data_IF_866046764544
#
_entry.id   IF_866046764544
#
_cell.length_a   1.000
_cell.length_b   1.000
_cell.length_c   1.000
_cell.angle_alpha   90.00
_cell.angle_beta   90.00
_cell.angle_gamma   90.00
#
_symmetry.space_group_name_H-M   'P 1'
#
loop_
_entity.id
_entity.type
_entity.pdbx_description
1 polymer ?
#
# COMPACT_ATOMS: atom_id res chain seq x y z
N UNK A 1 -10.00 -13.80 -2.03
CA UNK A 1 -10.13 -12.62 -0.64
C UNK A 1 -9.10 -11.77 -0.67
N UNK A 2 -7.92 -11.96 -1.26
CA UNK A 2 -6.74 -10.91 -0.83
C UNK A 2 -7.18 -9.47 -2.42
N UNK A 3 -7.66 -10.48 -3.42
CA UNK A 3 -7.58 -9.17 -4.75
C UNK A 3 -8.78 -8.38 -3.99
N UNK A 4 -10.20 -8.97 -3.34
CA UNK A 4 -11.45 -8.52 -2.86
C UNK A 4 -11.11 -7.35 -2.20
N UNK A 5 -10.12 -7.72 -0.96
CA UNK A 5 -9.74 -6.41 -0.10
C UNK A 5 -9.12 -5.70 -0.69
N UNK A 6 -7.95 -5.83 -1.60
CA UNK A 6 -7.31 -5.16 -2.59
C UNK A 6 -8.10 -3.98 -3.33
N UNK A 7 -9.34 -4.83 -3.72
CA UNK A 7 -9.80 -3.77 -5.26
C UNK A 7 -10.75 -2.94 -3.98
N UNK A 8 -11.49 -3.04 -3.28
CA UNK A 8 -12.02 -2.41 -2.30
C UNK A 8 -11.58 -1.36 -1.44
N UNK A 9 -10.01 -1.77 -0.98
CA UNK A 9 -9.19 -0.59 -0.47
C UNK A 9 -9.02 0.46 -1.11
N UNK A 10 -8.33 -0.33 -2.58
CA UNK A 10 -8.64 0.95 -4.15
C UNK A 10 -9.34 1.96 -4.10
N UNK A 11 -10.95 1.18 -4.47
CA UNK A 11 -11.72 1.90 -4.92
C UNK A 11 -12.13 3.17 -3.57
N UNK A 12 -12.18 2.52 -2.45
CA UNK A 12 -12.37 3.32 -0.69
C UNK A 12 -11.03 4.20 -1.22
N UNK A 13 -9.84 3.99 -1.53
CA UNK A 13 -8.41 5.04 -1.24
C UNK A 13 -8.93 6.23 -2.32
N UNK A 14 -9.42 6.59 -3.46
CA UNK A 14 -9.45 6.92 -4.60
C UNK A 14 -9.66 8.22 -4.11
N UNK A 15 -11.15 8.63 -3.52
CA UNK A 15 -11.44 10.33 -3.02
C UNK A 15 -10.37 10.55 -2.19
N UNK A 16 -9.52 9.69 -1.28
CA UNK A 16 -9.04 10.10 0.03
C UNK A 16 -7.07 10.30 -0.56
N UNK A 17 -6.77 10.00 -1.83
CA UNK A 17 -5.86 10.10 -2.36
C UNK A 17 -5.60 12.15 -2.28
N UNK A 18 -6.62 12.65 -3.31
CA UNK A 18 -6.67 14.36 -4.13
C UNK A 18 -7.25 14.64 -2.71
N UNK A 19 -7.53 14.30 -1.32
CA UNK A 19 -6.99 15.55 -0.12
C UNK A 19 -6.22 15.13 0.47
N UNK A 20 -5.30 14.19 0.53
CA UNK A 20 -3.77 13.87 0.90
C UNK A 20 -3.27 14.81 -0.66
N UNK A 21 -2.80 14.90 -1.66
CA UNK A 21 -2.52 15.46 -2.31
C UNK A 21 -2.67 17.11 -2.26
N UNK A 22 -4.02 17.49 -1.91
CA UNK A 22 -4.39 18.86 -1.34
C UNK A 22 -2.97 19.31 -0.16
N UNK A 23 -3.06 18.27 0.94
CA UNK A 23 -2.77 18.91 1.86
C UNK A 23 -0.93 18.79 1.70
N UNK A 24 -0.42 17.97 0.80
CA UNK A 24 1.06 18.38 0.14
C UNK A 24 1.40 19.78 -0.91
N UNK A 25 0.52 20.17 -1.46
CA UNK A 25 0.73 21.56 -2.36
C UNK A 25 0.31 21.21 -3.47
N UNK A 26 1.13 21.98 -4.70
CA UNK A 26 1.10 21.72 -6.01
C UNK A 26 2.81 21.50 -6.26
N UNK A 27 2.90 20.79 -7.25
CA UNK A 27 1.87 20.11 -8.19
C UNK A 27 1.14 19.12 -8.12
N UNK A 28 0.09 19.39 -8.72
CA UNK A 28 -1.08 17.89 -8.12
C UNK A 28 -0.33 16.78 -9.38
N UNK A 29 -0.59 15.14 -8.92
CA UNK A 29 0.22 14.23 -9.23
C UNK A 29 -0.42 14.49 -10.75
N UNK A 30 -0.31 13.06 -11.97
CA UNK A 30 -0.63 12.91 -13.13
C UNK A 30 -1.33 11.66 -12.79
N UNK A 31 -1.19 11.08 -11.81
CA UNK A 31 -1.66 9.89 -11.65
C UNK A 31 -2.12 9.56 -10.27
N UNK A 32 -3.36 9.62 -9.96
CA UNK A 32 -4.12 9.89 -8.43
C UNK A 32 -3.05 8.68 -7.60
N UNK A 33 -3.00 8.04 -7.72
CA UNK A 33 -1.81 6.77 -6.91
C UNK A 33 -0.50 7.37 -6.55
N UNK A 34 0.23 8.34 -7.80
CA UNK A 34 1.55 8.55 -6.87
C UNK A 34 1.81 9.27 -5.21
N UNK A 35 3.22 8.86 -5.43
CA UNK A 35 3.47 8.98 -3.98
C UNK A 35 2.36 8.73 -2.80
N UNK A 36 1.56 7.68 -3.35
CA UNK A 36 1.00 7.44 -1.80
C UNK A 36 1.31 6.42 -1.76
N UNK A 37 2.11 5.38 -1.81
CA UNK A 37 2.30 4.13 -1.39
C UNK A 37 2.74 3.10 -0.31
N UNK A 38 3.65 4.15 0.14
CA UNK A 38 3.51 4.33 1.79
C UNK A 38 2.02 3.69 2.64
N UNK A 39 1.45 4.96 2.58
CA UNK A 39 0.13 5.36 3.12
C UNK A 39 -0.91 4.18 2.79
N UNK A 40 -0.80 4.49 1.34
CA UNK A 40 -2.23 3.33 1.10
C UNK A 40 -1.60 1.40 1.25
N UNK A 41 -0.23 1.16 1.42
CA UNK A 41 0.34 -0.10 1.48
C UNK A 41 -0.13 -0.21 3.59
N UNK A 42 -0.03 1.20 3.96
CA UNK A 42 -0.16 1.15 5.41
C UNK A 42 -1.83 0.41 5.74
N UNK A 43 -2.89 1.50 5.03
CA UNK A 43 -4.09 1.05 5.26
C UNK A 43 -4.49 -0.26 4.71
N UNK A 44 -4.02 -0.84 3.34
CA UNK A 44 -4.32 -2.23 2.90
C UNK A 44 -3.51 -3.36 4.13
N UNK A 45 -2.88 -3.18 4.25
CA UNK A 45 -2.32 -4.07 5.75
C UNK A 45 -3.48 -3.86 6.73
N UNK A 46 -3.75 -2.40 7.39
CA UNK A 46 -4.67 -2.89 8.37
C UNK A 46 -6.17 -3.14 7.70
N UNK A 47 -6.29 -2.92 6.76
CA UNK A 47 -7.66 -3.81 6.13
C UNK A 47 -7.56 -5.17 5.96
N UNK A 48 -6.49 -5.70 5.64
CA UNK A 48 -6.21 -7.38 5.26
C UNK A 48 -5.99 -7.86 6.94
N UNK A 49 -5.18 -7.06 7.80
CA UNK A 49 -5.88 -7.51 9.43
C UNK A 49 -7.47 -7.58 9.85
N UNK A 50 -8.22 -7.01 9.56
CA UNK A 50 -9.76 -6.25 9.73
C UNK A 50 -10.19 -7.84 9.40
N UNK A 51 -9.77 -8.28 8.20
CA UNK A 51 -10.62 -9.75 7.61
C UNK A 51 -9.52 -11.11 8.38
N UNK A 52 -8.94 -10.85 8.87
CA UNK A 52 -8.31 -11.99 10.08
C UNK A 52 -6.61 -12.37 8.96
N UNK A 53 -6.05 -11.76 7.89
CA UNK A 53 -5.24 -12.22 7.29
C UNK A 53 -3.94 -11.79 7.42
N UNK A 54 -3.01 -12.26 8.60
CA UNK A 54 -1.36 -11.65 8.32
C UNK A 54 -0.90 -10.90 7.34
N UNK A 55 -0.96 -9.75 7.50
CA UNK A 55 -0.18 -9.17 6.67
C UNK A 55 1.14 -8.01 6.67
N UNK A 56 2.04 -7.93 5.78
CA UNK A 56 3.06 -7.18 6.31
C UNK A 56 3.43 -6.03 5.02
N UNK A 57 3.56 -4.48 5.57
CA UNK A 57 4.23 -3.74 4.72
C UNK A 57 6.04 -4.25 4.23
N UNK A 58 6.25 -3.96 3.36
CA UNK A 58 7.29 -4.61 1.99
C UNK A 58 7.67 -3.03 1.63
N UNK A 59 8.55 -2.58 1.39
CA UNK A 59 9.00 -1.54 0.25
C UNK A 59 10.81 -1.33 0.11
N UNK A 60 10.85 -0.98 -0.80
CA UNK A 60 12.35 -0.59 -1.45
C UNK A 60 12.51 0.40 -2.12
N UNK A 61 13.69 1.02 -1.72
CA UNK A 61 14.30 2.50 -2.82
C UNK A 61 15.22 2.70 -2.76
N UNK A 62 16.11 2.00 -4.12
CA UNK A 62 17.52 2.09 -4.68
C UNK A 62 17.72 3.73 -4.06
N UNK A 63 19.15 3.54 -3.54
CA UNK A 63 19.95 4.76 -3.59
C UNK A 63 19.98 5.60 -4.54
N UNK A 64 20.13 6.84 -4.00
CA UNK A 64 20.59 7.47 -5.27
C UNK A 64 22.01 7.85 -5.13
N UNK A 65 22.60 7.76 -6.40
CA UNK A 65 24.20 7.71 -6.42
C UNK A 65 24.68 8.78 -5.68
N UNK A 66 25.33 8.17 -4.54
CA UNK A 66 26.15 9.45 -3.92
C UNK A 66 27.24 8.35 -3.14
N UNK A 67 28.30 9.20 -2.80
CA UNK A 67 29.66 8.17 -2.37
C UNK A 67 28.76 7.70 -0.65
N UNK A 68 29.32 6.69 -0.26
CA UNK A 68 28.77 5.92 0.84
C UNK A 68 26.96 4.98 0.69
N UNK A 69 26.72 4.87 -0.46
CA UNK A 69 24.79 4.51 -0.33
C UNK A 69 25.79 3.22 -0.57
N UNK A 70 24.83 2.58 -0.31
CA UNK A 70 24.43 0.95 -0.42
C UNK A 70 23.67 0.16 -1.43
N UNK A 71 24.61 0.21 -2.51
CA UNK A 71 24.02 0.25 -3.72
C UNK A 71 23.07 -1.29 -3.72
N UNK A 72 21.59 -1.30 -3.55
CA UNK A 72 20.64 -2.42 -3.69
C UNK A 72 19.76 -2.00 -4.63
N UNK A 73 19.59 -3.12 -5.64
CA UNK A 73 18.45 -3.34 -6.80
C UNK A 73 17.33 -3.79 -5.71
N UNK A 74 16.28 -2.92 -5.08
CA UNK A 74 15.36 -2.58 -4.66
C UNK A 74 13.94 -1.64 -4.27
N UNK A 75 12.75 -2.22 -4.61
CA UNK A 75 11.41 -1.22 -4.86
C UNK A 75 10.91 -2.18 -5.91
N UNK A 76 10.12 -1.31 -7.00
CA UNK A 76 9.68 -1.95 -8.00
C UNK A 76 10.13 -1.55 -9.09
N UNK A 77 10.26 -3.10 -10.09
CA UNK A 77 11.38 -2.69 -11.44
C UNK A 77 10.08 -2.43 -12.39
N UNK A 78 10.40 -0.98 -13.33
CA UNK A 78 9.82 -0.88 -14.48
C UNK A 78 10.45 -0.78 -15.54
N UNK A 79 9.82 0.48 -16.56
CA UNK A 79 10.83 0.02 -18.06
C UNK A 79 12.00 1.05 -17.48
N UNK A 80 11.98 2.34 -16.73
CA UNK A 80 12.93 3.53 -16.10
C UNK A 80 13.80 2.44 -15.19
N UNK A 81 13.72 1.62 -14.83
CA UNK A 81 14.13 0.62 -13.69
C UNK A 81 14.06 0.63 -12.04
N UNK A 82 14.68 0.58 -11.51
CA UNK A 82 14.19 0.07 -10.08
C UNK A 82 13.84 1.69 -9.30
N UNK A 83 12.11 1.88 -8.83
CA UNK A 83 11.98 2.38 -8.40
C UNK A 83 11.62 2.67 -6.75
N UNK A 84 11.34 3.90 -6.21
CA UNK A 84 11.33 3.63 -4.97
C UNK A 84 9.78 3.33 -4.61
N UNK A 85 9.00 2.10 -3.97
CA UNK A 85 8.08 1.94 -3.58
C UNK A 85 7.73 1.11 -2.43
N UNK A 86 6.12 0.83 -2.08
CA UNK A 86 5.98 0.22 -1.04
C UNK A 86 4.60 -0.96 -1.65
N UNK A 87 4.28 -2.15 -0.80
CA UNK A 87 3.57 -3.01 -1.31
C UNK A 87 3.15 -3.59 0.07
N UNK A 88 2.16 -4.38 -0.18
CA UNK A 88 1.81 -5.29 1.27
C UNK A 88 1.99 -6.96 0.33
N UNK A 89 2.76 -7.97 1.71
CA UNK A 89 2.73 -9.36 1.00
C UNK A 89 1.88 -9.64 2.47
N UNK A 90 1.02 -10.59 1.86
CA UNK A 90 -0.07 -11.59 2.62
C UNK A 90 -0.29 -12.90 1.97
N UNK A 91 -0.04 -14.22 3.11
CA UNK A 91 -0.25 -15.56 2.28
C UNK A 91 0.37 -16.11 1.12
N UNK A 92 1.63 -15.31 1.25
CA UNK A 92 2.57 -15.78 -0.16
C UNK A 92 2.41 -14.93 -1.35
N UNK A 93 1.54 -13.63 -1.26
CA UNK A 93 1.44 -12.74 -2.17
C UNK A 93 1.78 -11.32 -2.26
N UNK A 94 2.41 -10.47 -3.28
CA UNK A 94 2.54 -9.21 -3.49
C UNK A 94 0.92 -9.05 -3.69
N UNK A 95 0.98 -7.69 -2.96
CA UNK A 95 -0.79 -7.04 -2.82
C UNK A 95 -0.25 -5.52 -3.07
N UNK A 96 -0.26 -4.81 -4.65
CA UNK A 96 -0.30 -3.59 -4.28
C UNK A 96 -1.27 -3.04 -4.97
N UNK A 97 -1.37 -1.90 -4.86
CA UNK A 97 -2.97 -0.60 -5.09
C UNK A 97 -2.37 0.49 -5.60
N UNK A 98 -1.24 0.40 -5.87
CA UNK A 98 -0.70 1.68 -6.55
C UNK A 98 0.21 1.94 -7.42
N UNK A 99 0.80 0.77 -7.85
CA UNK A 99 1.55 0.27 -8.81
C UNK A 99 1.27 1.28 -10.26
N UNK A 100 -0.13 1.52 -10.47
CA UNK A 100 -0.39 2.34 -11.60
C UNK A 100 0.21 3.58 -11.63
N UNK A 101 1.26 4.01 -10.83
CA UNK A 101 1.78 5.57 -10.49
C UNK A 101 3.27 5.11 -11.49
N UNK A 102 3.41 4.05 -11.93
CA UNK A 102 4.54 3.59 -12.64
C UNK A 102 3.95 2.99 -13.81
N UNK A 103 2.61 2.92 -14.45
CA UNK A 103 2.43 2.04 -15.88
C UNK A 103 1.73 0.97 -15.34
N UNK A 104 1.46 0.19 -14.60
CA UNK A 104 1.15 -1.19 -13.63
C UNK A 104 0.02 -1.40 -13.69
N UNK A 105 -1.18 -2.17 -13.64
CA UNK A 105 -2.02 -2.90 -13.39
C UNK A 105 -2.43 -1.59 -12.18
N UNK A 106 -3.78 -1.08 -12.12
CA UNK A 106 -4.31 -0.26 -10.44
C UNK A 106 -4.18 -1.20 -9.56
N UNK A 107 -4.61 -2.50 -9.44
CA UNK A 107 -4.38 -3.71 -8.13
C UNK A 107 -3.61 -4.79 -8.86
N UNK A 108 -2.56 -5.28 -8.05
CA UNK A 108 -1.69 -6.37 -8.17
C UNK A 108 -2.01 -7.18 -7.24
N UNK A 109 -2.28 -8.52 -7.46
CA UNK A 109 -1.93 -9.95 -6.54
C UNK A 109 -0.89 -11.04 -7.32
N UNK A 110 0.09 -10.81 -7.01
CA UNK A 110 1.49 -11.69 -7.66
C UNK A 110 1.51 -12.60 -6.57
N UNK A 111 2.62 -13.81 -7.07
CA UNK A 111 3.37 -14.81 -6.11
C UNK A 111 4.27 -13.52 -5.48
N UNK A 112 4.75 -13.76 -4.33
CA UNK A 112 6.19 -13.03 -3.77
C UNK A 112 7.64 -12.80 -4.28
N UNK A 113 7.53 -14.05 -4.87
CA UNK A 113 8.41 -14.02 -5.84
C UNK A 113 8.64 -13.35 -7.44
N UNK A 114 7.65 -13.34 -7.92
CA UNK A 114 7.59 -11.84 -9.02
C UNK A 114 8.99 -11.41 -8.71
N UNK A 115 9.36 -10.85 -9.80
CA UNK A 115 10.67 -10.27 -9.93
C UNK A 115 10.46 -8.74 -10.42
N UNK A 116 9.75 -8.47 -10.45
CA UNK A 116 9.46 -7.10 -10.29
C UNK A 116 9.33 -6.12 -9.13
N UNK A 117 9.25 -7.06 -7.69
CA UNK A 117 9.00 -6.61 -6.35
C UNK A 117 10.43 -7.06 -5.90
N UNK A 118 11.41 -5.92 -5.16
CA UNK A 118 12.53 -6.70 -4.49
C UNK A 118 12.11 -5.74 -3.14
N UNK A 119 12.19 -6.10 -2.06
CA UNK A 119 11.93 -6.03 -0.61
C UNK A 119 13.86 -5.45 -0.36
N UNK A 120 13.76 -3.84 0.26
CA UNK A 120 15.06 -3.65 0.60
C UNK A 120 15.43 -4.62 1.78
N UNK A 121 16.84 -4.94 1.45
CA UNK A 121 17.63 -5.55 2.76
C UNK A 121 18.39 -5.01 3.80
N UNK A 122 18.49 -3.75 3.29
CA UNK A 122 19.30 -2.74 4.15
C UNK A 122 18.28 -1.67 4.22
N UNK A 123 17.68 -1.39 5.56
CA UNK A 123 16.98 -0.66 6.19
C UNK A 123 17.13 1.02 5.88
N UNK A 124 18.14 1.70 5.54
CA UNK A 124 18.65 2.85 4.87
C UNK A 124 17.41 2.84 3.17
N UNK A 125 17.30 1.59 2.44
CA UNK A 125 17.02 1.33 1.81
C UNK A 125 15.36 1.60 1.92
N UNK A 126 14.72 1.39 3.27
CA UNK A 126 13.64 1.35 3.43
C UNK A 126 12.58 2.41 3.31
N UNK A 127 11.46 2.31 2.76
CA UNK A 127 10.58 3.72 3.03
C UNK A 127 9.96 3.50 3.95
N UNK A 128 10.00 4.46 4.98
CA UNK A 128 9.38 4.09 6.47
C UNK A 128 8.43 5.29 6.29
N UNK A 129 7.15 4.48 7.30
CA UNK A 129 6.00 5.32 7.79
C UNK A 129 6.13 6.71 8.64
N UNK A 130 5.82 7.58 7.80
CA UNK A 130 5.54 8.71 9.08
C UNK A 130 4.64 8.78 9.79
N UNK A 131 5.17 9.65 10.77
CA UNK A 131 3.66 9.97 11.75
C UNK A 131 2.47 10.64 11.32
N UNK A 132 2.91 11.63 10.04
CA UNK A 132 1.70 12.53 9.55
C UNK A 132 0.73 11.30 8.49
N UNK A 133 1.64 10.29 8.11
CA UNK A 133 0.67 9.41 7.41
C UNK A 133 0.15 8.21 7.89
N UNK A 134 0.40 7.93 9.10
CA UNK A 134 -0.02 7.33 10.39
C UNK A 134 -1.11 7.72 10.30
N UNK A 135 -1.34 9.50 10.72
CA UNK A 135 -2.14 9.63 11.48
C UNK A 135 -3.81 10.15 10.30
N UNK A 136 -2.92 10.15 8.56
CA UNK A 136 -4.04 10.25 7.76
C UNK A 136 -4.87 8.74 7.81
N UNK A 137 -4.16 7.57 7.53
CA UNK A 137 -4.76 6.44 7.49
C UNK A 137 -6.19 6.46 8.54
N UNK A 138 -5.40 6.72 9.85
CA UNK A 138 -6.60 6.27 11.05
C UNK A 138 -8.12 7.80 11.48
N UNK A 139 -7.72 8.37 10.18
CA UNK A 139 -8.67 9.82 10.20
C UNK A 139 -9.85 8.71 9.36
N UNK A 140 -9.19 8.09 8.34
CA UNK A 140 -10.31 7.67 7.64
C UNK A 140 -11.11 6.27 7.70
N UNK A 141 -10.10 5.69 8.92
CA UNK A 141 -10.64 4.41 9.27
C UNK A 141 -11.78 3.96 9.72
N UNK A 142 -12.74 5.18 10.63
CA UNK A 142 -14.14 4.64 10.89
C UNK A 142 -14.90 4.87 9.66
N UNK A 143 -14.38 5.43 8.44
CA UNK A 143 -15.53 5.10 6.86
C UNK A 143 -15.26 3.84 6.59
N UNK A 144 -14.07 3.63 6.44
CA UNK A 144 -13.68 2.26 5.51
C UNK A 144 -14.72 0.58 6.50
N UNK A 145 -14.88 0.99 7.74
CA UNK A 145 -15.27 0.35 8.54
C UNK A 145 -16.95 0.58 8.14
N UNK A 146 -17.14 1.62 8.44
CA UNK A 146 -19.16 1.67 7.65
C UNK A 146 -19.21 1.28 5.92
N UNK A 147 -18.07 1.97 5.42
CA UNK A 147 -17.74 1.19 4.20
C UNK A 147 -18.19 -0.13 4.00
N UNK A 148 -17.08 -1.16 3.99
CA UNK A 148 -17.12 -2.25 4.08
C UNK A 148 -18.60 -2.88 4.96
N UNK A 149 -18.89 -2.48 6.04
CA UNK A 149 -19.84 -3.06 6.66
C UNK A 149 -21.11 -3.04 5.88
N UNK A 150 -21.47 -1.95 5.07
CA UNK A 150 -22.22 -1.16 4.30
C UNK A 150 -22.24 -2.06 2.55
N UNK A 151 -21.49 -2.49 2.03
CA UNK A 151 -21.03 -2.89 1.01
C UNK A 151 -20.22 -4.20 0.59
N UNK A 152 -19.78 -4.73 1.66
CA UNK A 152 -18.89 -5.87 1.59
C UNK A 152 -18.98 -7.21 2.70
N UNK A 153 -19.89 -7.32 3.53
CA UNK A 153 -20.14 -7.71 4.88
C UNK A 153 -19.02 -8.95 4.69
N UNK A 154 -18.92 -9.82 3.90
CA UNK A 154 -17.59 -10.43 4.17
C UNK A 154 -16.41 -9.84 4.45
N UNK A 155 -15.85 -8.64 4.39
CA UNK A 155 -15.02 -8.17 5.27
C UNK A 155 -14.98 -7.23 6.59
N UNK A 156 -16.75 -7.20 6.74
CA UNK A 156 -16.84 -6.83 8.29
C UNK A 156 -16.47 -7.54 8.63
N UNK A 157 -15.15 -7.50 9.32
CA UNK A 157 -13.97 -8.02 10.36
C UNK A 157 -14.97 -8.77 11.66
N UNK A 158 -14.77 -10.35 11.80
CA UNK A 158 -15.51 -11.38 13.27
C UNK A 158 -15.64 -10.17 14.31
N UNK A 159 -16.91 -9.73 14.08
CA UNK A 159 -17.55 -8.78 15.00
C UNK A 159 -17.81 -9.94 16.54
N UNK A 160 -17.47 -10.28 16.88
CA UNK A 160 -17.30 -11.35 18.10
C UNK A 160 -19.17 -11.61 18.66
N UNK A 161 -19.62 -12.07 18.33
CA UNK A 161 -21.02 -12.64 18.61
C UNK A 161 -20.85 -13.30 20.14
N UNK A 162 -20.67 -12.45 21.22
CA UNK A 162 -20.43 -13.47 22.58
C UNK A 162 -21.68 -14.51 22.23
N UNK A 163 -20.69 -16.09 22.97
CA UNK A 163 -21.41 -16.92 22.84
C UNK A 163 -22.05 -17.22 23.70
N UNK A 164 -23.31 -17.71 23.16
CA UNK A 164 -24.68 -17.57 24.21
C UNK A 164 -24.61 -18.29 25.78
#
# INVERSE_FOLDING_TARGET
MLFAVATTARTFLIPHWSRWHQAWGAPPPTVAAQWTCVRSSMFLMKALHRCGIEAKLQSGQPPKQAPGTVSEDCGLFTADGWMGHAWVEANGFVIDITADQFGHPPVIVAPISDPTYRPARHEANRLTPTRNGMVAVQEIWHFWCSYVDLHCPQMAGNLGMPEG
#
